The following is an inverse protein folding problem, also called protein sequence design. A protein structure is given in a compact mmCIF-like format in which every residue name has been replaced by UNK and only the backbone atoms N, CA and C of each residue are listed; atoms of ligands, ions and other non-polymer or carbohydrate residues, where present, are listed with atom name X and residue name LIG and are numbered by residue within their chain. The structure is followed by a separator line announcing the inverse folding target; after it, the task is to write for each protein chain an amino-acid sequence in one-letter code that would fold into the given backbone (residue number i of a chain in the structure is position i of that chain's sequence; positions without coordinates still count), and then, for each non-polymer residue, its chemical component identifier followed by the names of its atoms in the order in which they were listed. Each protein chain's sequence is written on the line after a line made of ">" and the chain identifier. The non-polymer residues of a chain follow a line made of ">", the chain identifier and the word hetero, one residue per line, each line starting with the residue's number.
data_IF_283957018464
#
_entry.id   IF_283957018464
#
_cell.length_a   1.000
_cell.length_b   1.000
_cell.length_c   1.000
_cell.angle_alpha   90.00
_cell.angle_beta   90.00
_cell.angle_gamma   90.00
#
_symmetry.space_group_name_H-M   'P 1'
#
loop_
_entity.id
_entity.type
_entity.pdbx_description
1 polymer ?
#
# COMPACT_ATOMS: atom_id res chain seq x y z
N UNK A 1 -1.73 -7.06 14.39
CA UNK A 1 -0.63 -6.68 14.53
C UNK A 1 0.25 -6.96 15.56
N UNK A 2 1.38 -7.29 15.84
CA UNK A 2 1.80 -8.18 16.90
C UNK A 2 2.11 -7.31 17.88
N UNK A 3 1.83 -7.82 19.30
CA UNK A 3 1.89 -7.05 20.73
C UNK A 3 3.23 -7.48 21.32
N UNK A 4 3.44 -6.98 22.24
CA UNK A 4 4.65 -7.28 23.47
C UNK A 4 4.84 -8.71 23.32
N UNK A 5 4.03 -9.70 23.76
CA UNK A 5 4.28 -10.62 23.88
C UNK A 5 4.40 -11.83 22.83
N UNK A 6 4.06 -11.41 21.53
CA UNK A 6 4.20 -11.91 20.72
C UNK A 6 5.84 -11.72 20.28
N UNK A 7 6.13 -10.73 20.72
CA UNK A 7 8.03 -10.37 20.20
C UNK A 7 8.55 -11.00 21.17
N UNK A 8 8.13 -11.15 22.94
CA UNK A 8 8.71 -11.76 23.78
C UNK A 8 8.57 -13.33 23.04
N UNK A 9 7.58 -14.48 22.58
CA UNK A 9 7.39 -15.51 21.98
C UNK A 9 8.58 -15.10 20.59
N UNK A 10 8.51 -14.75 19.99
CA UNK A 10 9.29 -14.79 19.01
C UNK A 10 11.49 -15.15 19.33
N UNK A 11 11.24 -14.04 20.06
CA UNK A 11 12.69 -14.11 20.69
C UNK A 11 13.05 -15.17 21.37
N UNK A 12 12.20 -15.61 21.84
CA UNK A 12 12.51 -17.58 22.50
C UNK A 12 12.37 -18.26 21.69
N UNK A 13 11.53 -18.10 20.34
CA UNK A 13 11.72 -19.71 19.46
C UNK A 13 12.97 -19.30 18.39
N UNK A 14 13.22 -18.29 18.28
CA UNK A 14 14.84 -17.61 17.52
C UNK A 14 15.90 -18.11 18.34
N UNK A 15 15.58 -18.19 19.25
CA UNK A 15 16.68 -19.40 20.30
C UNK A 15 16.88 -21.27 19.81
N UNK A 16 15.84 -21.16 19.26
CA UNK A 16 16.03 -22.62 19.35
C UNK A 16 17.00 -22.88 18.02
N UNK A 17 17.49 -24.28 17.73
CA UNK A 17 18.44 -24.63 16.77
C UNK A 17 17.70 -24.81 15.78
N UNK A 18 16.07 -25.04 15.51
CA UNK A 18 15.74 -25.99 14.55
C UNK A 18 14.81 -24.68 14.32
N UNK A 19 14.77 -23.40 14.48
CA UNK A 19 14.17 -21.65 14.38
C UNK A 19 14.50 -21.99 12.69
N UNK A 20 13.78 -21.15 11.97
CA UNK A 20 13.23 -21.34 10.73
C UNK A 20 14.16 -19.69 10.33
N UNK A 21 14.29 -19.47 9.14
CA UNK A 21 14.93 -17.99 8.93
C UNK A 21 13.74 -17.18 8.90
N UNK A 22 13.60 -15.90 9.91
CA UNK A 22 12.67 -15.01 9.82
C UNK A 22 12.63 -14.06 8.92
N UNK A 23 11.82 -13.28 8.26
CA UNK A 23 11.90 -12.10 6.87
C UNK A 23 10.06 -11.57 8.02
N UNK A 24 11.13 -10.23 8.03
CA UNK A 24 9.49 -9.43 8.51
C UNK A 24 9.83 -7.97 7.73
N UNK A 25 8.65 -7.96 7.58
CA UNK A 25 8.43 -6.53 6.80
C UNK A 25 7.73 -5.43 7.65
N UNK A 26 7.96 -4.48 7.58
CA UNK A 26 7.07 -3.06 8.24
C UNK A 26 7.76 -1.81 7.56
N UNK A 27 6.14 -1.06 7.59
CA UNK A 27 5.51 -0.18 6.48
C UNK A 27 5.65 1.30 7.14
N UNK A 28 6.06 1.11 8.59
CA UNK A 28 5.61 2.11 9.85
C UNK A 28 6.90 2.49 10.25
N UNK A 29 7.58 4.13 10.54
CA UNK A 29 8.72 4.52 10.91
C UNK A 29 8.79 4.26 12.36
N UNK A 30 8.28 5.03 12.73
CA UNK A 30 8.62 4.93 14.98
C UNK A 30 6.60 5.32 14.92
N UNK A 31 6.63 3.88 15.75
CA UNK A 31 4.96 3.45 15.86
C UNK A 31 5.00 3.07 17.91
N UNK A 32 3.96 3.12 18.43
CA UNK A 32 3.88 2.29 19.84
C UNK A 32 3.73 0.82 19.23
N UNK A 33 4.91 0.58 20.83
CA UNK A 33 4.57 -1.25 21.00
C UNK A 33 3.22 -1.31 21.53
N UNK A 34 2.33 -2.31 20.68
CA UNK A 34 1.15 -2.95 21.47
C UNK A 34 1.12 -3.40 22.48
N UNK A 35 0.66 -2.93 23.22
CA UNK A 35 0.36 -3.78 24.47
C UNK A 35 1.67 -2.69 25.70
N UNK A 36 1.89 -1.36 25.32
CA UNK A 36 2.52 -0.57 26.36
C UNK A 36 2.83 0.38 25.65
N UNK A 37 2.90 1.54 26.10
CA UNK A 37 3.09 2.99 26.25
C UNK A 37 4.43 3.73 25.54
N UNK A 38 5.28 2.85 25.27
CA UNK A 38 6.71 3.08 24.50
C UNK A 38 6.31 3.10 22.82
N UNK A 39 7.24 4.30 22.36
CA UNK A 39 7.71 4.31 21.09
C UNK A 39 9.07 3.66 20.58
N UNK A 40 8.58 2.83 20.04
CA UNK A 40 10.02 2.27 19.46
C UNK A 40 10.45 2.40 17.78
N UNK A 41 11.34 2.82 17.20
CA UNK A 41 11.54 1.87 15.43
C UNK A 41 10.76 0.47 15.20
N UNK A 42 10.05 1.08 14.23
CA UNK A 42 9.02 0.33 13.67
C UNK A 42 7.76 -0.74 14.58
N UNK A 43 8.07 0.03 15.90
CA UNK A 43 6.66 -1.11 16.85
C UNK A 43 7.70 -2.03 17.44
N UNK A 44 8.83 -2.21 17.14
CA UNK A 44 9.41 -3.46 17.77
C UNK A 44 10.24 -3.11 19.08
N UNK A 45 10.13 -4.19 19.92
CA UNK A 45 11.06 -3.63 21.27
C UNK A 45 12.81 -3.60 20.97
N UNK A 46 13.42 -3.19 21.75
CA UNK A 46 14.55 -2.89 21.05
C UNK A 46 15.91 -3.78 20.99
N UNK A 47 15.29 -4.89 21.97
CA UNK A 47 16.14 -5.92 22.28
C UNK A 47 15.68 -6.88 21.23
N UNK A 48 14.01 -7.18 20.30
CA UNK A 48 14.27 -7.88 19.39
C UNK A 48 15.44 -6.82 18.15
N UNK A 49 14.99 -5.92 17.90
CA UNK A 49 15.62 -4.98 16.66
C UNK A 49 17.39 -5.51 16.62
N UNK A 50 17.46 -5.18 17.81
CA UNK A 50 19.28 -5.52 18.28
C UNK A 50 20.27 -6.55 17.60
N UNK A 51 19.02 -7.52 17.17
CA UNK A 51 19.64 -9.41 16.77
C UNK A 51 18.75 -9.09 15.24
N UNK A 52 17.96 -8.09 14.32
CA UNK A 52 17.66 -7.88 13.15
C UNK A 52 18.77 -6.98 12.09
N UNK A 53 18.71 -7.55 11.03
CA UNK A 53 19.05 -7.47 9.84
C UNK A 53 17.89 -6.45 9.06
N UNK A 54 18.70 -5.33 9.50
CA UNK A 54 17.52 -4.41 7.96
C UNK A 54 17.76 -3.72 7.13
N UNK A 55 16.91 -4.29 6.17
CA UNK A 55 17.33 -4.02 4.93
C UNK A 55 16.24 -2.63 4.45
N UNK A 56 16.80 -2.06 3.40
CA UNK A 56 15.64 -0.79 3.30
C UNK A 56 15.33 -0.86 2.24
N UNK A 57 13.74 -0.89 1.74
CA UNK A 57 13.92 -0.96 -0.02
C UNK A 57 13.60 0.27 -0.26
N UNK A 58 13.76 0.78 -1.61
CA UNK A 58 13.73 2.07 -1.74
C UNK A 58 11.95 2.38 -3.20
N UNK A 59 11.71 3.10 -3.15
CA UNK A 59 10.30 3.16 -4.66
C UNK A 59 10.89 3.45 -5.57
N UNK A 60 10.09 2.54 -6.88
CA UNK A 60 10.63 2.30 -8.08
C UNK A 60 10.45 3.57 -8.59
N UNK A 61 11.12 3.73 -9.47
CA UNK A 61 11.28 4.78 -10.69
C UNK A 61 10.20 4.51 -11.87
N UNK A 62 9.74 4.99 -12.49
CA UNK A 62 8.36 5.52 -13.07
C UNK A 62 9.12 4.31 -14.70
N UNK A 63 10.60 3.72 -14.45
CA UNK A 63 10.73 2.98 -15.63
C UNK A 63 10.61 1.72 -15.16
N UNK A 64 11.13 1.55 -13.73
CA UNK A 64 10.73 -0.12 -13.37
C UNK A 64 9.38 -0.09 -12.75
N UNK A 65 8.43 0.80 -12.66
CA UNK A 65 6.98 0.49 -13.01
C UNK A 65 6.38 -0.07 -13.88
N UNK A 66 6.97 0.27 -15.24
CA UNK A 66 6.42 0.24 -16.60
C UNK A 66 7.53 -1.23 -16.84
N UNK A 67 8.15 -2.03 -16.40
CA UNK A 67 8.80 -2.91 -16.93
C UNK A 67 7.63 -4.04 -16.00
N UNK A 68 7.52 -4.24 -14.49
CA UNK A 68 7.06 -4.74 -13.64
C UNK A 68 5.23 -4.63 -14.42
N UNK A 69 4.60 -3.55 -14.69
CA UNK A 69 3.40 -3.34 -15.14
C UNK A 69 3.54 -4.75 -16.48
N UNK A 70 4.45 -4.79 -17.31
CA UNK A 70 4.46 -5.58 -18.63
C UNK A 70 4.46 -6.68 -18.29
N UNK A 71 5.33 -7.23 -17.65
CA UNK A 71 5.69 -8.73 -16.76
C UNK A 71 4.37 -9.02 -16.26
N UNK A 72 3.27 -8.32 -15.86
CA UNK A 72 2.15 -8.73 -14.85
C UNK A 72 1.19 -8.76 -16.14
N UNK A 73 0.98 -8.03 -17.28
CA UNK A 73 0.47 -8.31 -18.53
C UNK A 73 0.54 -9.33 -19.47
N UNK A 74 2.30 -9.51 -19.27
CA UNK A 74 2.17 -11.15 -19.29
C UNK A 74 1.89 -12.00 -18.89
N UNK A 75 2.26 -12.29 -17.60
CA UNK A 75 1.48 -13.14 -16.86
C UNK A 75 -0.31 -13.12 -16.38
N UNK A 76 -0.62 -12.57 -16.54
CA UNK A 76 -2.36 -12.48 -16.82
C UNK A 76 -2.86 -12.65 -18.22
N UNK A 77 -2.12 -12.49 -19.31
CA UNK A 77 -2.41 -12.93 -20.48
C UNK A 77 -3.51 -12.05 -20.81
N UNK A 78 -3.01 -10.87 -20.53
CA UNK A 78 -3.55 -9.68 -21.01
C UNK A 78 -3.23 -8.60 -22.16
N UNK A 79 -3.05 -8.88 -23.36
CA UNK A 79 -2.79 -8.20 -24.42
C UNK A 79 -3.43 -6.47 -24.23
N UNK A 80 -2.25 -5.78 -24.17
CA UNK A 80 -2.40 -4.15 -24.07
C UNK A 80 -1.53 -3.35 -24.93
N UNK A 81 -2.18 -2.30 -24.94
CA UNK A 81 -1.77 -1.28 -26.14
C UNK A 81 -0.60 -0.50 -25.69
N UNK A 82 0.28 -0.05 -26.29
CA UNK A 82 2.00 0.96 -25.74
C UNK A 82 1.18 1.84 -25.28
N UNK A 83 0.09 2.55 -25.36
CA UNK A 83 -0.50 3.88 -25.13
C UNK A 83 -0.92 3.19 -23.94
N UNK A 84 -1.74 2.18 -23.64
CA UNK A 84 -2.61 1.87 -22.35
C UNK A 84 -1.57 1.61 -21.39
N UNK A 85 -0.16 1.00 -21.78
CA UNK A 85 0.76 0.81 -20.91
C UNK A 85 1.63 2.53 -20.35
N UNK A 86 1.90 3.04 -21.31
CA UNK A 86 2.33 4.55 -20.71
C UNK A 86 1.50 5.18 -19.59
N UNK A 87 -0.04 4.98 -19.54
CA UNK A 87 -1.06 5.76 -19.06
C UNK A 87 -1.02 4.77 -17.79
N UNK A 88 -1.34 3.66 -17.90
CA UNK A 88 -1.48 2.72 -16.42
C UNK A 88 -0.05 3.37 -15.63
N UNK A 89 1.34 3.35 -16.06
CA UNK A 89 2.45 3.55 -15.98
C UNK A 89 2.36 4.87 -14.76
N UNK A 90 1.75 6.12 -15.71
CA UNK A 90 1.48 7.34 -14.64
C UNK A 90 0.54 6.93 -13.83
N UNK A 91 -0.36 6.64 -13.52
CA UNK A 91 -2.07 6.45 -12.61
C UNK A 91 -1.21 5.12 -11.72
N UNK A 92 0.11 4.32 -12.08
CA UNK A 92 0.90 3.95 -10.99
C UNK A 92 1.92 4.68 -10.28
N UNK A 93 2.05 5.43 -10.71
CA UNK A 93 3.07 6.45 -10.86
C UNK A 93 2.41 7.52 -9.14
N UNK A 94 1.56 7.98 -9.57
CA UNK A 94 0.61 9.08 -8.90
C UNK A 94 -0.05 8.19 -7.72
N UNK A 95 -0.74 6.96 -8.21
CA UNK A 95 -1.59 6.25 -7.01
C UNK A 95 -0.52 4.88 -6.15
N UNK A 96 -0.52 4.21 -6.47
CA UNK A 96 0.23 2.86 -5.96
C UNK A 96 0.34 2.22 -6.93
N UNK A 97 1.29 1.29 -7.12
CA UNK A 97 1.58 -0.04 -8.07
C UNK A 97 0.55 -1.15 -8.23
N UNK A 98 -0.05 -1.23 -6.48
CA UNK A 98 -1.18 -2.60 -6.35
C UNK A 98 -2.06 -1.59 -6.80
N UNK A 99 -2.89 -0.60 -7.12
CA UNK A 99 -3.99 -0.64 -7.56
C UNK A 99 -3.64 -0.61 -9.41
N UNK A 100 -2.51 0.12 -10.04
CA UNK A 100 -2.12 0.01 -11.09
C UNK A 100 -2.32 -1.45 -11.61
N UNK A 101 -1.92 -2.68 -10.86
CA UNK A 101 -2.06 -4.06 -10.92
C UNK A 101 -3.68 -4.50 -11.03
N UNK A 102 -4.28 -4.21 -9.96
CA UNK A 102 -5.44 -4.51 -9.92
C UNK A 102 -6.33 -3.55 -11.31
N UNK A 103 -6.19 -2.87 -11.91
CA UNK A 103 -6.30 -2.00 -13.05
C UNK A 103 -6.16 -2.94 -14.39
N UNK A 104 -5.07 -3.79 -14.18
CA UNK A 104 -4.71 -4.77 -16.15
C UNK A 104 -5.96 -5.50 -15.56
N UNK A 105 -6.41 -6.43 -14.85
CA UNK A 105 -7.23 -7.67 -14.47
C UNK A 105 -8.80 -6.73 -15.32
N UNK A 106 -9.10 -5.71 -14.28
CA UNK A 106 -10.13 -5.11 -14.56
C UNK A 106 -10.62 -4.53 -16.16
N UNK A 107 -8.84 -3.85 -16.73
CA UNK A 107 -9.72 -3.95 -18.00
C UNK A 107 -9.65 -4.86 -19.11
N UNK A 108 -8.94 -5.81 -18.59
CA UNK A 108 -9.20 -7.17 -19.53
C UNK A 108 -10.83 -6.92 -19.72
N UNK A 109 -11.16 -7.67 -18.58
CA UNK A 109 -12.40 -7.94 -18.32
C UNK A 109 -13.20 -6.47 -19.38
N UNK A 110 -12.83 -5.32 -18.97
CA UNK A 110 -13.62 -4.37 -19.48
C UNK A 110 -13.57 -4.53 -21.06
N UNK A 111 -12.51 -5.11 -21.87
CA UNK A 111 -11.95 -5.12 -23.05
C UNK A 111 -12.64 -6.52 -23.76
N UNK A 112 -12.90 -7.72 -22.80
CA UNK A 112 -13.34 -8.27 -23.12
C UNK A 112 -14.78 -8.66 -23.16
N UNK A 113 -15.91 -7.20 -22.64
CA UNK A 113 -17.09 -6.93 -22.38
C UNK A 113 -17.42 -6.06 -23.88
N UNK A 114 -16.53 -5.67 -24.04
CA UNK A 114 -16.19 -4.81 -26.08
C UNK A 114 -15.99 -5.95 -26.85
N UNK A 115 -15.35 -7.17 -26.24
CA UNK A 115 -15.48 -8.09 -27.32
C UNK A 115 -14.23 -7.63 -28.08
N UNK A 116 -13.07 -6.87 -27.49
CA UNK A 116 -11.94 -6.34 -28.03
C UNK A 116 -10.91 -7.25 -27.98
N UNK A 117 -9.76 -7.33 -28.57
CA UNK A 117 -8.38 -8.53 -27.79
C UNK A 117 -7.49 -8.10 -27.57
N UNK A 118 -7.24 -6.52 -27.78
CA UNK A 118 -6.22 -5.57 -27.44
C UNK A 118 -7.14 -4.53 -26.24
N UNK A 119 -6.65 -4.67 -25.10
CA UNK A 119 -6.82 -3.59 -23.70
C UNK A 119 -6.29 -2.46 -24.79
N UNK A 120 -7.64 -1.00 -24.94
CA UNK A 120 -7.31 0.13 -25.37
C UNK A 120 -7.35 1.20 -24.03
N UNK A 121 -6.49 2.63 -24.30
CA UNK A 121 -6.72 3.12 -23.34
C UNK A 121 -8.13 3.63 -22.49
N UNK A 122 -9.37 3.68 -23.72
CA UNK A 122 -10.42 3.60 -23.47
C UNK A 122 -10.97 2.92 -22.14
N UNK A 123 -10.47 2.04 -22.20
CA UNK A 123 -11.00 0.49 -21.48
C UNK A 123 -10.17 0.73 -20.38
N UNK A 124 -9.07 1.61 -19.73
CA UNK A 124 -8.52 1.70 -18.89
C UNK A 124 -9.19 2.89 -17.93
N UNK A 125 -9.37 3.95 -19.08
CA UNK A 125 -9.87 5.41 -18.55
C UNK A 125 -11.19 4.66 -17.92
N UNK A 126 -12.06 3.97 -18.57
CA UNK A 126 -13.61 3.54 -18.21
C UNK A 126 -13.01 2.91 -17.11
N UNK A 127 -12.16 2.29 -16.22
CA UNK A 127 -12.03 1.41 -15.31
C UNK A 127 -11.94 2.20 -14.38
N UNK A 128 -10.59 3.07 -14.45
CA UNK A 128 -10.37 3.91 -13.33
C UNK A 128 -10.99 5.29 -13.06
N UNK A 129 -12.50 5.07 -13.64
CA UNK A 129 -13.40 5.68 -13.44
C UNK A 129 -14.27 5.53 -12.80
N UNK A 130 -14.55 4.10 -12.50
CA UNK A 130 -15.68 2.55 -11.93
C UNK A 130 -14.59 2.49 -10.11
N UNK A 131 -13.32 2.22 -10.22
CA UNK A 131 -12.60 1.78 -9.24
C UNK A 131 -12.08 2.96 -8.59
N UNK A 132 -12.40 3.86 -7.20
CA UNK A 132 -11.80 4.66 -7.26
C UNK A 132 -10.39 4.05 -6.28
N UNK A 133 -9.34 4.67 -6.40
CA UNK A 133 -7.80 5.03 -5.64
C UNK A 133 -8.35 5.04 -4.23
N UNK A 134 -7.62 5.09 -3.04
CA UNK A 134 -7.47 5.06 -1.46
C UNK A 134 -7.88 6.74 -1.26
N UNK A 135 -6.83 7.59 -1.96
CA UNK A 135 -6.91 9.23 -1.66
C UNK A 135 -7.67 9.86 -2.30
N UNK A 136 -8.33 9.56 -3.78
CA UNK A 136 -10.05 9.91 -4.17
C UNK A 136 -10.90 9.04 -3.16
N UNK A 137 -10.84 8.06 -2.87
CA UNK A 137 -12.25 7.58 -2.23
C UNK A 137 -12.43 8.48 -0.74
N UNK A 138 -11.28 8.43 -0.12
CA UNK A 138 -10.84 9.72 0.96
C UNK A 138 -11.12 11.26 1.08
N UNK A 139 -11.19 11.75 -0.02
CA UNK A 139 -11.55 12.74 -0.67
C UNK A 139 -13.25 13.01 -0.84
N UNK A 140 -13.76 11.96 -1.33
CA UNK A 140 -14.93 11.83 -1.41
C UNK A 140 -16.00 11.46 -0.27
N UNK A 141 -15.81 10.88 0.25
CA UNK A 141 -15.65 10.39 1.57
C UNK A 141 -15.99 12.16 3.02
N UNK A 142 -14.77 12.80 2.42
CA UNK A 142 -15.09 14.45 3.23
C UNK A 142 -15.83 15.20 2.44
N UNK A 143 -15.62 14.90 1.18
CA UNK A 143 -16.85 16.26 0.52
C UNK A 143 -18.16 15.69 0.49
N UNK A 144 -18.67 14.45 1.07
CA UNK A 144 -19.98 14.03 0.92
C UNK A 144 -19.90 13.80 2.56
N UNK A 145 -19.64 14.26 3.52
CA UNK A 145 -19.01 14.00 4.78
C UNK A 145 -20.92 14.65 5.53
N UNK A 146 -21.40 15.67 5.23
CA UNK A 146 -22.99 15.14 5.34
C UNK A 146 -23.49 13.94 5.55
N UNK A 147 -23.23 13.30 4.63
CA UNK A 147 -24.31 12.11 4.36
C UNK A 147 -23.79 10.80 5.03
N UNK A 148 -22.71 11.58 5.82
CA UNK A 148 -22.43 10.06 6.54
C UNK A 148 -22.65 10.08 8.13
N UNK A 149 -23.26 8.88 8.45
CA UNK A 149 -23.74 8.78 9.85
C UNK A 149 -22.36 9.29 11.19
N UNK A 150 -21.44 9.14 10.99
CA UNK A 150 -19.73 9.52 12.08
C UNK A 150 -19.33 10.37 11.85
N UNK A 151 -19.21 11.52 10.93
CA UNK A 151 -18.09 12.70 11.11
C UNK A 151 -18.64 12.95 12.44
N UNK A 152 -17.32 12.70 13.63
CA UNK A 152 -17.19 13.82 14.35
C UNK A 152 -16.06 14.60 13.34
N UNK A 153 -16.15 15.78 13.32
CA UNK A 153 -15.30 16.73 12.87
C UNK A 153 -14.46 16.91 14.01
N UNK A 154 -12.99 16.36 13.81
CA UNK A 154 -11.86 16.62 14.70
C UNK A 154 -11.93 18.19 14.62
N UNK A 155 -12.53 19.04 15.38
CA UNK A 155 -12.17 19.77 16.33
C UNK A 155 -10.69 20.04 16.89
N UNK A 156 -10.06 20.56 16.17
CA UNK A 156 -8.60 21.24 16.48
C UNK A 156 -8.68 21.03 18.21
N UNK A 157 -7.83 19.74 18.59
CA UNK A 157 -7.23 19.33 19.62
C UNK A 157 -6.64 18.74 19.63
N UNK A 158 -5.06 19.52 18.77
CA UNK A 158 -3.97 18.85 19.09
C UNK A 158 -2.96 19.67 18.36
N UNK A 159 -3.30 21.08 19.29
CA UNK A 159 -1.85 22.12 18.81
C UNK A 159 -2.14 23.50 18.88
N UNK A 160 -2.27 23.89 20.72
CA UNK A 160 -1.42 25.08 21.05
C UNK A 160 -0.81 24.85 22.59
N UNK A 161 -0.36 23.80 22.83
CA UNK A 161 0.23 23.39 24.04
C UNK A 161 1.64 23.61 24.42
N UNK A 162 2.39 24.27 23.42
CA UNK A 162 3.99 24.08 22.85
C UNK A 162 4.67 25.24 22.31
N UNK A 163 4.03 26.33 23.21
CA UNK A 163 4.65 27.73 23.10
C UNK A 163 4.23 28.58 24.04
N UNK A 164 4.62 28.24 25.33
CA UNK A 164 5.21 29.94 26.42
C UNK A 164 5.86 28.95 27.56
N UNK A 165 6.76 29.46 27.75
CA UNK A 165 7.61 29.50 29.01
C UNK A 165 9.15 28.25 29.25
#
# INVERSE_FOLDING_TARGET
>A
MLDIECFSFLNRALENDMAPILVIATNRGITTIRGTNYRSPHGIPSDFLDRLLIITTQPYTAEEIRKILDIRCEEEDVEMSAEGKDLLTKIGTETSLRYAIQLITSAGLACQKRKGKVVEMEDISRVYHLFLDVKRSTQFLIDSQSDYMFSEVQGDSDGDDAMQS
#
